data_IF_889505820563
#
_entry.id   IF_889505820563
#
_cell.length_a   1.000
_cell.length_b   1.000
_cell.length_c   1.000
_cell.angle_alpha   90.00
_cell.angle_beta   90.00
_cell.angle_gamma   90.00
#
_symmetry.space_group_name_H-M   'P 1'
#
loop_
_entity.id
_entity.type
_entity.pdbx_description
1 polymer ?
#
# COMPACT_ATOMS: atom_id res chain seq x y z
N UNK A 1 -8.34 18.56 -1.96
CA UNK A 1 -7.55 16.82 -2.64
C UNK A 1 -5.70 17.65 -3.09
N UNK A 2 -6.47 19.12 -3.46
CA UNK A 2 -4.81 19.54 -3.63
C UNK A 2 -3.42 19.90 -2.40
N UNK A 3 -3.87 20.03 -0.94
CA UNK A 3 -3.57 20.06 -0.39
C UNK A 3 -2.56 18.84 0.57
N UNK A 4 -2.98 17.74 0.58
CA UNK A 4 -2.45 16.74 1.00
C UNK A 4 -1.69 15.49 0.66
N UNK A 5 -2.54 15.25 -1.10
CA UNK A 5 -1.93 14.59 -1.87
C UNK A 5 -0.75 14.81 -2.54
N UNK A 6 0.62 14.45 -2.78
CA UNK A 6 1.29 14.78 -3.78
C UNK A 6 1.46 14.20 -4.82
N UNK A 7 0.16 13.47 -5.14
CA UNK A 7 0.15 12.85 -6.19
C UNK A 7 -1.28 13.21 -7.07
N UNK A 8 -0.91 13.17 -8.14
CA UNK A 8 -2.16 13.53 -9.49
C UNK A 8 -2.32 12.31 -10.14
N UNK A 9 -3.83 12.12 -9.88
CA UNK A 9 -4.61 10.93 -10.53
C UNK A 9 -4.62 11.52 -11.63
N UNK A 10 -4.18 10.00 -12.63
CA UNK A 10 -4.08 10.44 -14.53
C UNK A 10 -2.44 10.23 -14.65
N UNK A 11 -2.10 10.94 -13.77
CA UNK A 11 -0.66 10.52 -13.65
C UNK A 11 0.43 9.41 -13.03
N UNK A 12 -0.04 9.58 -11.79
CA UNK A 12 0.12 8.85 -10.28
C UNK A 12 -0.70 8.80 -9.62
N UNK A 13 -1.70 7.66 -8.95
CA UNK A 13 -1.94 6.65 -10.40
C UNK A 13 -2.46 6.56 -11.60
N UNK A 14 -2.42 6.14 -12.77
CA UNK A 14 -3.14 5.74 -13.92
C UNK A 14 -4.15 4.98 -13.82
N UNK A 15 -5.54 4.82 -14.01
CA UNK A 15 -6.32 3.65 -14.06
C UNK A 15 -5.70 2.35 -14.61
N UNK A 16 -4.49 2.06 -15.61
CA UNK A 16 -4.05 0.98 -15.73
C UNK A 16 -3.03 0.44 -14.50
N UNK A 17 -2.51 1.45 -13.70
CA UNK A 17 -2.14 0.89 -12.40
C UNK A 17 -3.25 0.68 -11.57
N UNK A 18 -3.96 1.07 -11.35
CA UNK A 18 -5.42 0.83 -10.44
C UNK A 18 -5.42 -0.90 -10.74
N UNK A 19 -6.08 -0.80 -11.87
CA UNK A 19 -6.38 -2.63 -12.57
C UNK A 19 -5.20 -3.22 -12.39
N UNK A 20 -3.85 -2.91 -12.88
CA UNK A 20 -2.84 -3.81 -12.18
C UNK A 20 -2.87 -4.30 -11.06
N UNK A 21 -2.87 -3.41 -10.15
CA UNK A 21 -2.79 -3.76 -8.32
C UNK A 21 -4.19 -4.39 -8.17
N UNK A 22 -5.49 -4.18 -8.63
CA UNK A 22 -6.52 -5.17 -8.52
C UNK A 22 -6.64 -6.48 -9.09
N UNK A 23 -5.82 -6.73 -10.14
CA UNK A 23 -5.58 -8.04 -11.03
C UNK A 23 -4.76 -8.74 -10.34
N UNK A 24 -3.60 -7.79 -9.82
CA UNK A 24 -2.37 -8.92 -9.26
C UNK A 24 -3.10 -9.16 -7.62
N UNK A 25 -4.33 -8.83 -6.95
CA UNK A 25 -4.86 -9.15 -5.60
C UNK A 25 -3.75 -8.12 -4.68
N UNK A 26 -3.13 -6.91 -5.29
CA UNK A 26 -2.54 -6.07 -4.40
C UNK A 26 -3.18 -4.76 -4.07
N UNK A 27 -4.58 -5.02 -3.92
CA UNK A 27 -5.45 -3.51 -4.17
C UNK A 27 -6.13 -4.11 -2.19
N UNK A 28 -5.98 -3.45 -1.40
CA UNK A 28 -6.47 -3.90 -0.23
C UNK A 28 -7.82 -2.24 0.20
N UNK A 29 -8.71 -2.97 0.94
CA UNK A 29 -9.74 -1.72 1.29
C UNK A 29 -9.99 -1.87 2.51
N UNK A 30 -10.37 -0.70 2.96
CA UNK A 30 -10.60 -0.37 4.19
C UNK A 30 -12.39 0.05 4.46
N UNK A 31 -13.11 -0.91 4.85
CA UNK A 31 -14.31 -0.38 5.19
C UNK A 31 -15.11 -0.31 6.28
N UNK A 32 -15.40 1.10 6.74
CA UNK A 32 -16.16 2.09 7.76
C UNK A 32 -17.70 2.09 7.64
N UNK A 33 -18.43 1.47 8.75
CA UNK A 33 -20.09 0.67 8.63
C UNK A 33 -20.52 0.89 6.96
N UNK A 34 -19.61 -0.19 6.43
CA UNK A 34 -19.76 -0.37 5.27
C UNK A 34 -19.99 0.40 4.12
N UNK A 35 -19.13 1.52 4.10
CA UNK A 35 -18.75 2.35 3.55
C UNK A 35 -17.47 2.03 3.36
N UNK A 36 -16.96 2.10 1.80
CA UNK A 36 -15.35 2.59 1.22
C UNK A 36 -14.68 3.56 1.55
N UNK A 37 -14.23 3.79 2.94
CA UNK A 37 -13.49 4.78 3.86
C UNK A 37 -12.21 4.66 3.11
N UNK A 38 -11.37 3.71 2.92
CA UNK A 38 -9.79 3.95 2.49
C UNK A 38 -9.46 2.66 1.49
N UNK A 39 -8.36 3.07 0.84
CA UNK A 39 -7.71 2.13 -0.40
C UNK A 39 -6.30 2.39 -0.09
N UNK A 40 -5.63 0.91 -0.24
CA UNK A 40 -3.99 0.82 -0.20
C UNK A 40 -3.85 -0.23 -1.03
N UNK A 41 -2.84 0.37 -1.90
CA UNK A 41 -1.78 -0.34 -2.95
C UNK A 41 -0.52 -0.97 -2.16
N UNK A 42 -0.61 -2.74 -1.94
CA UNK A 42 0.63 -3.16 -1.21
C UNK A 42 1.47 -4.72 -2.42
N UNK A 43 2.39 -4.22 -2.18
CA UNK A 43 3.35 -5.70 -3.20
C UNK A 43 4.34 -6.27 -2.13
N UNK A 44 4.62 -7.24 -2.62
CA UNK A 44 5.45 -8.24 -1.24
C UNK A 44 7.03 -8.23 -2.54
N UNK A 45 7.13 -7.30 -3.42
CA UNK A 45 8.41 -7.03 -3.60
C UNK A 45 8.51 -5.57 -4.30
N UNK A 46 9.32 -5.42 -4.01
CA UNK A 46 10.41 -4.08 -4.77
C UNK A 46 10.46 -4.14 -6.22
N UNK A 47 10.56 -2.97 -7.09
CA UNK A 47 11.27 -2.57 -8.27
C UNK A 47 12.83 -2.53 -8.30
N UNK A 48 13.41 -2.46 -9.25
CA UNK A 48 14.70 -2.10 -9.60
C UNK A 48 14.82 -0.58 -9.06
N UNK A 49 13.87 0.58 -9.51
CA UNK A 49 13.70 1.82 -8.91
C UNK A 49 14.00 2.61 -7.39
N UNK A 50 13.83 1.19 -6.80
CA UNK A 50 14.74 1.01 -5.74
C UNK A 50 15.94 0.92 -4.79
N UNK A 51 16.91 0.10 -5.84
CA UNK A 51 18.06 0.09 -5.64
C UNK A 51 18.70 1.12 -5.28
N UNK A 52 18.69 2.11 -6.02
CA UNK A 52 19.95 3.44 -5.14
C UNK A 52 19.53 3.77 -4.18
N UNK A 53 18.74 3.23 -3.57
CA UNK A 53 18.21 4.21 -2.22
C UNK A 53 19.23 3.08 -1.03
N UNK A 54 19.62 4.40 -0.32
CA UNK A 54 20.57 3.55 1.04
C UNK A 54 19.76 3.22 2.47
N UNK A 55 18.45 2.20 2.07
CA UNK A 55 17.71 1.87 3.23
C UNK A 55 18.71 1.51 4.46
N UNK A 56 18.40 1.44 5.60
CA UNK A 56 18.68 1.20 7.41
C UNK A 56 18.71 -0.58 6.92
N UNK A 57 18.12 -1.01 6.41
CA UNK A 57 17.85 -2.22 6.15
C UNK A 57 18.67 -2.87 4.90
N UNK A 58 19.45 -4.05 4.50
CA UNK A 58 19.36 -4.58 3.28
C UNK A 58 18.66 -5.75 3.31
N UNK A 59 18.08 -5.86 2.15
CA UNK A 59 16.79 -6.75 2.01
C UNK A 59 17.19 -7.26 0.60
N UNK A 60 16.88 -8.05 0.20
CA UNK A 60 16.44 -8.73 -1.33
C UNK A 60 15.08 -8.35 -1.53
N UNK A 61 14.67 -8.46 -3.01
CA UNK A 61 13.53 -8.05 -3.48
C UNK A 61 12.06 -8.43 -3.00
N UNK A 62 12.36 -9.51 -2.66
CA UNK A 62 11.31 -9.99 -2.49
C UNK A 62 11.13 -10.46 -0.83
N UNK A 63 11.94 -9.33 0.25
CA UNK A 63 12.13 -9.76 1.57
C UNK A 63 11.14 -8.57 2.33
N UNK A 64 11.01 -7.68 1.14
CA UNK A 64 10.39 -6.20 1.16
C UNK A 64 8.61 -6.48 0.69
N UNK A 65 7.76 -5.25 1.56
CA UNK A 65 6.56 -4.91 1.30
C UNK A 65 6.44 -3.90 1.04
N UNK A 66 6.64 -2.85 -0.16
CA UNK A 66 5.98 -2.09 -0.59
C UNK A 66 4.55 -1.23 -0.61
N UNK A 67 4.35 -0.04 -0.14
CA UNK A 67 2.61 0.79 -0.14
C UNK A 67 2.88 2.06 -0.99
N UNK A 68 2.41 1.50 -1.56
CA UNK A 68 2.03 2.94 -3.39
C UNK A 68 1.57 3.73 -2.93
N UNK A 69 0.14 3.28 -3.13
CA UNK A 69 -1.24 4.38 -2.93
C UNK A 69 -1.84 3.97 -2.11
N UNK A 70 -1.75 4.64 -0.67
CA UNK A 70 -2.86 5.02 0.19
C UNK A 70 -3.66 6.57 0.04
N UNK A 71 -4.77 5.58 -0.10
CA UNK A 71 -6.18 7.12 -0.19
C UNK A 71 -6.94 6.98 0.93
N UNK A 72 -7.30 7.99 1.26
CA UNK A 72 -8.87 7.86 2.28
C UNK A 72 -9.44 8.81 1.32
N UNK A 73 -11.02 8.33 1.50
CA UNK A 73 -12.32 8.94 1.19
C UNK A 73 -12.14 10.41 1.93
N UNK A 74 -12.60 11.32 0.74
CA UNK A 74 -12.46 12.87 1.75
C UNK A 74 -13.36 12.67 3.25
N UNK A 75 -14.47 11.95 3.25
CA UNK A 75 -15.62 12.61 4.05
C UNK A 75 -14.81 11.57 5.62
N UNK A 76 -14.19 10.86 5.17
CA UNK A 76 -13.05 9.49 6.29
C UNK A 76 -11.99 10.34 6.76
N UNK A 77 -11.95 11.15 6.09
CA UNK A 77 -10.48 12.05 6.59
C UNK A 77 -10.51 12.65 7.46
N UNK A 78 -9.07 12.76 8.82
CA UNK A 78 -9.19 13.34 9.53
C UNK A 78 -9.19 12.14 11.17
N UNK A 79 -9.85 10.96 10.83
CA UNK A 79 -10.57 9.95 12.07
C UNK A 79 -9.47 9.10 12.03
N UNK A 80 -8.11 8.92 11.27
CA UNK A 80 -6.68 8.30 12.04
C UNK A 80 -6.95 6.99 11.12
N UNK A 81 -8.00 7.14 10.09
CA UNK A 81 -8.08 6.03 9.29
C UNK A 81 -6.93 5.42 8.51
N UNK A 82 -6.27 6.18 8.40
CA UNK A 82 -4.71 5.82 7.31
C UNK A 82 -3.77 5.15 8.24
N UNK A 83 -3.84 5.47 9.63
CA UNK A 83 -3.14 5.34 11.00
C UNK A 83 -3.61 3.72 10.71
N UNK A 84 -4.74 3.61 11.25
CA UNK A 84 -5.08 1.81 11.21
C UNK A 84 -4.50 1.40 10.14
N UNK A 85 -4.83 1.93 8.50
CA UNK A 85 -4.38 0.90 7.44
C UNK A 85 -3.25 0.71 7.24
N UNK A 86 -2.36 1.42 8.08
CA UNK A 86 -0.79 1.16 8.14
C UNK A 86 -0.71 0.03 8.87
N UNK A 87 -1.24 0.17 10.25
CA UNK A 87 -1.50 -1.03 11.30
C UNK A 87 -1.88 -2.07 10.97
N UNK A 88 -2.43 -2.04 9.65
CA UNK A 88 -3.15 -3.80 9.56
C UNK A 88 -2.16 -3.92 8.36
N UNK A 89 -1.30 -3.48 7.46
CA UNK A 89 -0.05 -3.53 6.74
C UNK A 89 0.82 -3.87 7.42
N UNK A 90 0.98 -3.17 8.47
CA UNK A 90 1.99 -4.05 9.37
C UNK A 90 2.02 -5.36 9.74
N UNK A 91 0.92 -5.88 10.05
CA UNK A 91 0.65 -6.90 10.65
C UNK A 91 0.39 -8.19 9.43
N UNK A 92 -0.01 -7.52 8.40
CA UNK A 92 -0.06 -8.55 7.06
C UNK A 92 1.72 -8.73 6.71
N UNK A 93 2.15 -7.50 6.97
CA UNK A 93 3.91 -8.27 6.47
C UNK A 93 4.68 -9.17 7.23
N UNK A 94 4.00 -9.16 8.46
CA UNK A 94 4.79 -10.31 9.74
C UNK A 94 3.97 -11.16 9.00
N UNK A 95 2.82 -11.45 8.79
CA UNK A 95 1.75 -12.78 8.78
C UNK A 95 2.77 -13.76 7.62
N UNK A 96 2.58 -12.81 6.53
CA UNK A 96 3.13 -13.27 4.97
C UNK A 96 4.79 -13.90 5.11
N UNK A 97 5.67 -12.97 5.90
CA UNK A 97 6.79 -13.40 6.45
C UNK A 97 6.76 -14.92 7.02
N UNK A 98 5.78 -15.10 7.98
CA UNK A 98 6.29 -16.43 8.79
C UNK A 98 5.27 -17.84 7.55
N UNK A 99 4.29 -17.60 6.66
CA UNK A 99 4.35 -18.29 5.17
C UNK A 99 5.22 -18.75 4.84
N UNK A 100 6.25 -17.49 4.56
CA UNK A 100 7.46 -17.80 3.75
C UNK A 100 8.50 -18.26 4.15
N UNK A 101 8.58 -18.94 5.11
CA UNK A 101 9.31 -19.51 5.86
C UNK A 101 9.26 -20.74 5.56
N UNK A 102 9.89 -21.89 5.21
CA UNK A 102 10.00 -23.48 5.36
C UNK A 102 10.10 -23.55 6.58
N UNK A 103 9.36 -25.32 7.10
CA UNK A 103 9.85 -25.69 8.53
C UNK A 103 11.33 -26.41 8.27
#
# INVERSE_FOLDING_TARGET
MKEYARWEYGKHPTDEMIQMYIDGGNMYLFMEDGNLAGVIAITFSQGEDYHPVKWQVEANDNEVMVLHILGIMPDFQGKGIGKKMIQSALELGRTKKNESLPL
#
